data_IF_850776139779
#
_entry.id   IF_850776139779
#
_cell.length_a   1.000
_cell.length_b   1.000
_cell.length_c   1.000
_cell.angle_alpha   90.00
_cell.angle_beta   90.00
_cell.angle_gamma   90.00
#
_symmetry.space_group_name_H-M   'P 1'
#
loop_
_entity.id
_entity.type
_entity.pdbx_description
1 polymer ?
#
# COMPACT_ATOMS: atom_id res chain seq x y z
N UNK A 1 -6.09 47.31 -81.62
CA UNK A 1 -6.40 47.77 -80.92
C UNK A 1 -5.49 46.58 -79.86
N UNK A 2 -4.54 46.98 -78.87
CA UNK A 2 -4.17 47.16 -77.69
C UNK A 2 -3.85 45.20 -77.26
N UNK A 3 -2.94 45.08 -77.16
CA UNK A 3 -2.39 44.01 -76.25
C UNK A 3 -2.14 44.17 -74.91
N UNK A 4 -2.99 43.41 -73.93
CA UNK A 4 -2.74 43.96 -72.68
C UNK A 4 -1.73 42.90 -72.17
N UNK A 5 -0.85 42.90 -71.90
CA UNK A 5 0.12 42.75 -71.31
C UNK A 5 0.32 42.87 -69.60
N UNK A 6 -0.44 41.54 -69.28
CA UNK A 6 -0.95 41.38 -67.68
C UNK A 6 0.11 40.81 -67.24
N UNK A 7 1.26 41.22 -66.34
CA UNK A 7 2.60 40.54 -65.93
C UNK A 7 1.92 40.43 -64.58
N UNK A 8 2.50 39.18 -64.00
CA UNK A 8 2.05 38.84 -62.43
C UNK A 8 2.98 39.55 -61.59
N UNK A 9 2.87 40.67 -61.04
CA UNK A 9 3.88 40.74 -59.74
C UNK A 9 3.82 39.81 -58.69
N UNK A 10 5.11 38.85 -58.59
CA UNK A 10 5.50 38.35 -57.53
C UNK A 10 5.73 38.98 -56.27
N UNK A 11 5.21 39.09 -55.35
CA UNK A 11 5.36 39.78 -54.38
C UNK A 11 6.53 39.17 -53.78
N UNK A 12 7.85 39.98 -53.86
CA UNK A 12 8.93 39.71 -53.33
C UNK A 12 8.88 39.66 -51.54
N UNK A 13 8.80 38.78 -51.26
CA UNK A 13 8.86 39.13 -49.68
C UNK A 13 10.57 39.66 -49.51
N UNK A 14 10.30 40.66 -48.55
CA UNK A 14 11.96 41.24 -48.25
C UNK A 14 12.48 40.39 -47.46
N UNK A 15 13.87 40.32 -47.76
CA UNK A 15 14.38 39.40 -47.19
C UNK A 15 14.69 40.02 -45.60
N UNK A 16 14.65 39.31 -44.29
CA UNK A 16 14.56 39.72 -43.39
C UNK A 16 16.15 40.44 -42.88
N UNK A 17 15.74 41.85 -42.30
CA UNK A 17 17.13 42.60 -42.02
C UNK A 17 17.73 42.09 -40.72
N UNK A 18 19.03 42.68 -40.70
CA UNK A 18 19.80 42.58 -39.82
C UNK A 18 19.47 42.54 -38.45
N UNK A 19 18.86 43.94 -38.09
CA UNK A 19 17.87 44.26 -36.97
C UNK A 19 17.02 42.61 -36.80
N UNK A 20 16.35 42.21 -37.64
CA UNK A 20 14.73 41.22 -37.19
C UNK A 20 16.12 39.98 -37.02
N UNK A 21 17.19 39.66 -37.70
CA UNK A 21 17.89 38.66 -37.59
C UNK A 21 18.24 38.54 -35.18
N UNK A 22 18.94 39.96 -35.49
CA UNK A 22 19.35 39.97 -34.19
C UNK A 22 18.17 39.82 -33.11
N UNK A 23 17.14 40.43 -33.69
CA UNK A 23 16.00 40.63 -32.30
C UNK A 23 15.46 38.82 -32.26
N UNK A 24 15.33 38.06 -33.30
CA UNK A 24 15.28 37.20 -33.29
C UNK A 24 16.34 35.81 -32.60
N UNK A 25 17.42 36.54 -32.56
CA UNK A 25 18.31 35.26 -31.67
C UNK A 25 18.38 36.07 -30.43
N UNK A 26 18.34 36.91 -29.98
CA UNK A 26 17.94 37.66 -28.68
C UNK A 26 16.79 36.67 -27.69
N UNK A 27 15.71 37.00 -28.73
CA UNK A 27 15.01 35.89 -28.19
C UNK A 27 14.85 34.38 -28.25
N UNK A 28 15.20 33.87 -29.43
CA UNK A 28 15.83 32.30 -29.13
C UNK A 28 16.63 32.50 -27.82
N UNK A 29 17.71 32.87 -27.61
CA UNK A 29 18.64 32.81 -26.53
C UNK A 29 18.09 32.94 -25.08
N UNK A 30 16.63 34.08 -24.79
CA UNK A 30 16.05 34.23 -23.75
C UNK A 30 15.23 32.49 -23.37
N UNK A 31 14.61 32.25 -24.67
CA UNK A 31 13.50 31.33 -24.85
C UNK A 31 14.65 29.89 -23.89
N UNK A 32 16.17 29.27 -24.35
CA UNK A 32 16.79 28.58 -24.35
C UNK A 32 17.14 28.77 -22.81
N UNK A 33 17.41 30.38 -22.28
CA UNK A 33 17.99 29.98 -20.28
C UNK A 33 16.74 30.02 -20.19
N UNK A 34 15.51 29.83 -20.51
CA UNK A 34 14.17 29.81 -19.39
C UNK A 34 14.09 28.30 -19.84
N UNK A 35 14.44 27.48 -20.86
CA UNK A 35 13.77 26.14 -20.66
C UNK A 35 14.92 25.58 -19.97
N UNK A 36 16.25 26.40 -19.92
CA UNK A 36 17.47 25.39 -19.31
C UNK A 36 16.84 25.23 -18.00
N UNK A 37 16.29 26.49 -17.22
CA UNK A 37 15.84 26.78 -15.72
C UNK A 37 14.88 25.78 -15.65
N UNK A 38 14.05 25.67 -16.53
CA UNK A 38 12.60 24.27 -16.50
C UNK A 38 13.21 23.10 -16.11
N UNK A 39 14.54 23.00 -16.65
CA UNK A 39 15.06 21.69 -16.87
C UNK A 39 15.44 21.19 -15.64
N UNK A 40 16.26 22.24 -14.76
CA UNK A 40 16.96 22.02 -13.59
C UNK A 40 15.77 21.93 -12.59
N UNK A 41 15.13 22.78 -12.66
CA UNK A 41 13.89 22.73 -11.75
C UNK A 41 13.28 21.13 -12.15
N UNK A 42 12.67 21.19 -13.61
CA UNK A 42 11.87 19.35 -13.30
C UNK A 42 13.25 18.12 -12.88
N UNK A 43 14.33 18.64 -13.06
CA UNK A 43 15.78 17.42 -12.68
C UNK A 43 15.48 16.99 -11.00
N UNK A 44 15.36 18.73 -10.04
CA UNK A 44 15.29 18.78 -8.98
C UNK A 44 14.01 17.57 -8.33
N UNK A 45 12.88 18.34 -8.94
CA UNK A 45 11.45 17.97 -8.51
C UNK A 45 11.10 16.47 -8.99
N UNK A 46 12.44 15.76 -10.03
CA UNK A 46 11.91 14.37 -9.80
C UNK A 46 13.10 13.43 -8.94
N UNK A 47 14.25 14.13 -9.04
CA UNK A 47 15.32 13.42 -7.60
C UNK A 47 14.16 13.27 -6.06
N UNK A 48 13.58 14.45 -5.70
CA UNK A 48 12.80 14.33 -4.49
C UNK A 48 11.65 13.89 -4.58
N UNK A 49 10.73 13.50 -5.69
CA UNK A 49 9.85 12.19 -5.90
C UNK A 49 10.08 10.89 -6.13
N UNK A 50 11.91 10.97 -6.47
CA UNK A 50 12.26 9.38 -6.57
C UNK A 50 12.65 9.12 -5.11
N UNK A 51 12.71 10.15 -4.16
CA UNK A 51 12.94 9.78 -2.80
C UNK A 51 11.74 9.29 -2.01
N UNK A 52 11.35 10.24 -2.34
CA UNK A 52 9.77 9.83 -1.53
C UNK A 52 9.25 8.62 -1.78
N UNK A 53 9.11 8.53 -3.31
CA UNK A 53 8.83 7.25 -3.89
C UNK A 53 9.60 6.14 -2.86
N UNK A 54 10.77 5.95 -2.67
CA UNK A 54 11.71 4.97 -2.15
C UNK A 54 11.26 5.10 -0.65
N UNK A 55 11.27 5.86 0.00
CA UNK A 55 10.49 6.29 1.60
C UNK A 55 8.90 5.60 1.70
N UNK A 56 8.43 6.00 0.93
CA UNK A 56 7.05 5.07 0.54
C UNK A 56 7.02 3.75 0.88
N UNK A 57 7.91 3.32 -0.68
CA UNK A 57 8.19 1.63 -0.70
C UNK A 57 8.27 1.05 0.52
N UNK A 58 9.87 1.83 1.59
CA UNK A 58 10.11 1.00 2.49
C UNK A 58 8.71 1.02 3.42
N UNK A 59 8.20 2.04 3.70
CA UNK A 59 6.90 1.83 4.81
C UNK A 59 5.70 0.92 4.64
N UNK A 60 5.71 0.95 3.61
CA UNK A 60 4.70 -0.25 2.93
C UNK A 60 5.40 -1.34 2.83
N UNK A 61 6.69 -1.90 2.56
CA UNK A 61 7.25 -2.88 3.02
C UNK A 61 7.31 -3.52 5.03
N UNK A 62 7.40 -2.47 5.18
CA UNK A 62 7.40 -2.35 6.95
C UNK A 62 5.98 -3.06 7.18
N UNK A 63 4.89 -2.33 6.68
CA UNK A 63 3.63 -1.99 7.29
C UNK A 63 3.42 -3.39 7.01
N UNK A 64 3.49 -4.03 5.16
CA UNK A 64 3.03 -6.00 4.99
C UNK A 64 3.72 -6.33 6.14
N UNK A 65 5.05 -6.43 7.25
CA UNK A 65 5.67 -7.66 7.46
C UNK A 65 5.16 -7.15 8.74
N UNK A 66 4.46 -5.97 9.81
CA UNK A 66 3.99 -6.02 10.72
C UNK A 66 2.18 -6.74 10.71
N UNK A 67 1.69 -6.33 9.66
CA UNK A 67 0.16 -7.00 9.12
C UNK A 67 0.54 -8.83 9.10
N UNK A 68 1.58 -8.54 8.48
CA UNK A 68 1.39 -10.21 8.61
C UNK A 68 2.03 -10.72 9.93
N UNK A 69 2.74 -9.99 10.77
CA UNK A 69 3.44 -10.74 12.13
C UNK A 69 2.06 -10.31 13.46
N UNK A 70 1.35 -9.59 13.18
CA UNK A 70 -0.16 -9.55 14.10
C UNK A 70 -1.26 -10.42 13.30
N UNK A 71 -1.44 -11.16 12.16
CA UNK A 71 -2.12 -11.78 11.66
C UNK A 71 -1.92 -13.24 12.17
N UNK A 72 -0.41 -13.31 12.22
CA UNK A 72 0.11 -14.47 12.86
C UNK A 72 0.47 -14.71 14.66
N UNK A 73 0.04 -13.76 15.28
CA UNK A 73 0.03 -13.46 16.71
C UNK A 73 -1.24 -13.97 16.74
N UNK A 74 -2.15 -12.96 16.18
CA UNK A 74 -4.16 -13.04 16.82
C UNK A 74 -4.57 -14.63 16.09
N UNK A 75 -3.70 -15.62 15.22
CA UNK A 75 -4.04 -16.91 15.19
C UNK A 75 -3.31 -17.66 16.29
N UNK A 76 -2.06 -17.23 16.85
CA UNK A 76 -1.31 -17.82 17.93
C UNK A 76 -2.17 -18.23 19.35
N UNK A 77 -2.56 -16.47 19.68
CA UNK A 77 -3.93 -16.58 20.40
C UNK A 77 -4.77 -17.14 20.51
N UNK A 78 -5.67 -17.12 19.13
CA UNK A 78 -7.01 -17.55 18.87
C UNK A 78 -6.77 -19.56 19.45
N UNK A 79 -5.91 -19.83 19.08
CA UNK A 79 -5.18 -21.34 19.68
C UNK A 79 -4.73 -21.67 21.02
N UNK A 80 -4.84 -20.47 21.61
CA UNK A 80 -4.55 -20.99 23.33
C UNK A 80 -5.77 -19.99 23.92
N UNK A 81 -7.14 -19.94 23.10
CA UNK A 81 -7.81 -20.01 24.00
C UNK A 81 -9.51 -20.11 23.30
N UNK A 82 -10.14 -21.25 23.96
CA UNK A 82 -11.27 -21.97 23.51
C UNK A 82 -12.53 -21.94 24.35
N UNK A 83 -13.48 -22.14 23.74
CA UNK A 83 -15.02 -22.63 24.56
C UNK A 83 -15.03 -23.85 24.37
N UNK A 84 -15.30 -24.41 25.82
CA UNK A 84 -15.42 -25.73 26.13
C UNK A 84 -16.64 -25.96 26.78
N UNK A 85 -17.30 -27.10 26.42
CA UNK A 85 -18.57 -27.57 27.26
C UNK A 85 -18.73 -29.03 27.20
N UNK A 86 -19.49 -29.76 27.53
CA UNK A 86 -19.78 -31.00 28.42
C UNK A 86 -20.93 -31.33 27.00
N UNK A 87 -21.84 -30.49 26.68
CA UNK A 87 -23.17 -30.30 25.55
C UNK A 87 -24.53 -30.50 26.19
N UNK A 88 -25.14 -30.21 25.47
CA UNK A 88 -26.52 -30.59 25.92
C UNK A 88 -27.28 -31.38 26.92
N UNK A 89 -26.44 -32.85 27.20
CA UNK A 89 -26.64 -33.54 27.76
C UNK A 89 -26.42 -33.15 29.15
N UNK A 90 -25.98 -31.96 29.78
CA UNK A 90 -25.91 -30.94 30.72
C UNK A 90 -24.59 -32.09 31.85
N UNK A 91 -24.43 -33.18 31.51
CA UNK A 91 -23.39 -33.80 32.95
C UNK A 91 -22.43 -33.21 33.24
N UNK A 92 -22.35 -33.26 34.40
CA UNK A 92 -20.82 -32.49 35.11
C UNK A 92 -19.69 -33.57 34.89
N UNK A 93 -18.95 -32.82 34.12
CA UNK A 93 -17.21 -33.13 33.71
C UNK A 93 -16.02 -32.98 35.01
N UNK A 94 -15.00 -33.87 35.08
CA UNK A 94 -13.90 -33.05 35.13
C UNK A 94 -12.83 -33.35 34.66
N UNK A 95 -12.00 -31.96 34.37
CA UNK A 95 -10.72 -32.56 33.50
C UNK A 95 -9.84 -31.47 34.05
N UNK A 96 -8.44 -32.01 34.28
CA UNK A 96 -6.91 -30.64 35.27
C UNK A 96 -7.66 -29.94 36.19
N UNK A 97 -8.47 -29.90 36.82
CA UNK A 97 -9.01 -29.45 37.85
C UNK A 97 -10.54 -28.24 37.51
N UNK A 98 -10.49 -28.48 36.46
CA UNK A 98 -12.01 -27.41 36.02
C UNK A 98 -13.32 -28.56 35.96
N UNK A 99 -14.23 -28.01 35.87
CA UNK A 99 -15.46 -28.84 36.46
C UNK A 99 -16.03 -28.07 34.92
N UNK A 100 -16.63 -29.16 34.10
CA UNK A 100 -17.47 -28.44 32.61
C UNK A 100 -19.09 -28.80 33.16
N UNK A 101 -20.12 -28.25 33.12
CA UNK A 101 -20.91 -28.24 33.55
C UNK A 101 -22.37 -27.98 32.64
N UNK A 102 -22.29 -28.30 31.72
CA UNK A 102 -22.91 -28.26 30.43
C UNK A 102 -23.09 -26.26 29.93
N UNK A 103 -22.62 -25.55 30.67
CA UNK A 103 -22.25 -24.08 30.30
C UNK A 103 -20.92 -24.24 29.34
N UNK A 104 -21.02 -22.85 28.10
CA UNK A 104 -19.46 -22.86 27.36
C UNK A 104 -19.36 -22.22 28.32
N UNK A 105 -17.73 -22.62 28.96
CA UNK A 105 -16.68 -21.72 29.34
C UNK A 105 -15.59 -21.67 28.74
N UNK A 106 -14.79 -20.42 28.63
CA UNK A 106 -13.56 -19.80 28.32
C UNK A 106 -12.62 -20.63 29.13
N UNK A 107 -11.80 -21.09 28.43
CA UNK A 107 -10.46 -22.24 28.77
C UNK A 107 -9.25 -21.49 28.16
N UNK A 108 -8.28 -21.02 28.93
CA UNK A 108 -7.23 -20.44 28.38
C UNK A 108 -5.94 -21.42 28.69
N UNK A 109 -5.31 -21.26 27.51
CA UNK A 109 -3.97 -22.67 27.41
C UNK A 109 -3.11 -22.10 28.65
N UNK A 110 -2.70 -21.14 28.44
CA UNK A 110 -1.37 -20.55 29.55
C UNK A 110 -2.16 -20.58 30.95
N UNK A 111 -3.47 -20.73 30.87
CA UNK A 111 -3.95 -20.81 32.99
C UNK A 111 -3.89 -22.29 33.19
N UNK A 112 -4.38 -23.10 32.34
CA UNK A 112 -4.18 -24.28 32.83
C UNK A 112 -3.21 -25.45 32.51
N UNK A 113 -2.47 -25.16 31.57
CA UNK A 113 -0.74 -25.75 31.05
C UNK A 113 -1.24 -26.44 30.01
N UNK A 114 0.21 -26.92 29.51
CA UNK A 114 0.20 -27.70 28.26
C UNK A 114 -0.68 -29.09 28.60
N UNK A 115 -0.12 -29.69 29.82
CA UNK A 115 -0.66 -31.10 29.87
C UNK A 115 -2.47 -31.07 30.31
N UNK A 116 -3.34 -30.12 30.64
CA UNK A 116 -4.67 -30.08 31.12
C UNK A 116 -4.99 -29.76 29.72
N UNK A 117 -4.35 -28.43 28.89
CA UNK A 117 -5.01 -28.44 27.66
C UNK A 117 -5.27 -29.42 26.34
N UNK A 118 -3.78 -30.20 26.30
CA UNK A 118 -3.87 -31.42 25.88
C UNK A 118 -4.70 -32.50 25.93
N UNK A 119 -5.58 -32.65 27.60
CA UNK A 119 -6.16 -33.64 28.18
C UNK A 119 -7.52 -33.03 27.80
N UNK A 120 -8.20 -31.67 27.49
CA UNK A 120 -8.99 -31.74 27.35
C UNK A 120 -9.45 -31.67 25.71
N UNK A 121 -8.49 -31.16 25.14
CA UNK A 121 -8.40 -31.28 23.29
C UNK A 121 -8.83 -32.91 23.15
N UNK A 122 -8.13 -33.52 23.74
CA UNK A 122 -8.42 -35.64 23.75
C UNK A 122 -9.77 -35.98 24.40
N UNK A 123 -10.52 -34.84 25.06
CA UNK A 123 -11.43 -35.72 25.57
C UNK A 123 -13.20 -35.74 24.70
N UNK A 124 -13.56 -37.10 24.43
CA UNK A 124 -14.69 -36.99 23.22
C UNK A 124 -15.61 -36.43 23.95
N UNK A 125 -15.95 -36.18 25.41
CA UNK A 125 -17.11 -35.84 25.78
C UNK A 125 -17.27 -34.29 26.00
N UNK A 126 -16.38 -33.62 25.24
CA UNK A 126 -15.89 -32.32 25.43
C UNK A 126 -16.36 -31.57 24.45
N UNK A 127 -17.03 -30.95 24.07
CA UNK A 127 -17.22 -29.89 22.92
C UNK A 127 -16.47 -28.45 22.58
N UNK A 128 -16.24 -27.82 21.77
CA UNK A 128 -15.00 -27.12 21.69
C UNK A 128 -15.19 -26.29 20.63
N UNK A 129 -15.17 -25.08 20.69
CA UNK A 129 -14.86 -24.17 19.38
C UNK A 129 -14.08 -23.01 20.02
N UNK A 130 -13.63 -22.25 18.76
CA UNK A 130 -13.00 -20.84 19.26
C UNK A 130 -13.90 -19.92 19.39
N UNK A 131 -12.71 -19.07 20.09
CA UNK A 131 -13.78 -17.70 20.44
C UNK A 131 -13.25 -16.72 19.64
N UNK A 132 -14.89 -16.19 19.33
CA UNK A 132 -14.92 -15.20 18.37
C UNK A 132 -14.10 -13.92 18.34
#
# INVERSE_FOLDING_TARGET
MAKTNNKPETAETAAPSFEDIKAELDAVQAELAAARNDVEMLTTALEKAEDDKKALSAELAELKVQHTQRAADALADSRDVMLVSTGADGKEFWRGGLLFDGGWREVKRAEVGEAVWKAICAEPMLQRKAVE
#
